data_IF_731533907819
#
_entry.id   IF_731533907819
#
_cell.length_a   1.000
_cell.length_b   1.000
_cell.length_c   1.000
_cell.angle_alpha   90.00
_cell.angle_beta   90.00
_cell.angle_gamma   90.00
#
_symmetry.space_group_name_H-M   'P 1'
#
loop_
_entity.id
_entity.type
_entity.pdbx_description
1 polymer ?
#
# COMPACT_ATOMS: atom_id res chain seq x y z
N UNK A 1 49.64 -13.41 -54.76
CA UNK A 1 49.42 -12.89 -53.74
C UNK A 1 49.02 -12.21 -52.42
N UNK A 2 47.71 -12.42 -52.14
CA UNK A 2 46.89 -11.47 -51.67
C UNK A 2 46.43 -11.51 -49.90
N UNK A 3 47.10 -10.17 -49.72
CA UNK A 3 47.19 -10.15 -47.77
C UNK A 3 45.80 -9.77 -47.75
N UNK A 4 45.24 -10.37 -46.67
CA UNK A 4 43.99 -10.52 -46.20
C UNK A 4 44.17 -9.71 -44.44
N UNK A 5 44.04 -8.04 -44.55
CA UNK A 5 43.87 -7.88 -43.12
C UNK A 5 42.59 -7.70 -42.22
N UNK A 6 43.13 -8.74 -41.10
CA UNK A 6 41.82 -9.10 -40.32
C UNK A 6 42.30 -7.67 -38.99
N UNK A 7 41.01 -6.72 -39.44
CA UNK A 7 40.87 -5.76 -37.95
C UNK A 7 40.18 -6.27 -37.09
N UNK A 8 40.50 -6.47 -35.48
CA UNK A 8 40.11 -6.78 -34.70
C UNK A 8 39.67 -5.44 -33.65
N UNK A 9 38.08 -5.33 -33.73
CA UNK A 9 37.53 -4.65 -32.93
C UNK A 9 37.32 -5.06 -31.15
N UNK A 10 38.00 -4.02 -30.78
CA UNK A 10 38.18 -4.25 -28.89
C UNK A 10 37.11 -3.93 -28.54
N UNK A 11 36.20 -5.16 -28.05
CA UNK A 11 35.27 -4.29 -27.14
C UNK A 11 35.73 -3.72 -25.85
N UNK A 12 35.70 -2.58 -25.64
CA UNK A 12 35.61 -2.15 -24.21
C UNK A 12 34.69 -2.30 -23.22
N UNK A 13 35.17 -3.00 -22.41
CA UNK A 13 34.14 -3.83 -21.46
C UNK A 13 34.71 -2.86 -19.87
N UNK A 14 34.01 -1.39 -20.18
CA UNK A 14 34.33 -0.65 -18.82
C UNK A 14 33.70 -1.20 -17.65
N UNK A 15 34.13 -2.34 -17.03
CA UNK A 15 34.07 -2.75 -15.32
C UNK A 15 34.13 -1.24 -14.40
N UNK A 16 32.74 -0.59 -14.54
CA UNK A 16 32.61 0.34 -13.21
C UNK A 16 32.92 -0.22 -11.91
N UNK A 17 33.70 -0.10 -11.17
CA UNK A 17 33.97 -0.32 -9.50
C UNK A 17 33.81 0.92 -8.75
N UNK A 18 31.75 0.91 -7.74
CA UNK A 18 31.30 1.45 -7.00
C UNK A 18 32.43 0.94 -5.98
N UNK A 19 32.72 1.85 -5.33
CA UNK A 19 32.73 1.69 -3.51
C UNK A 19 32.01 2.58 -2.39
N UNK A 20 30.83 2.04 -1.96
CA UNK A 20 30.12 2.33 -1.06
C UNK A 20 30.92 2.53 0.01
N UNK A 21 30.57 2.95 0.29
CA UNK A 21 30.85 3.79 1.90
C UNK A 21 29.93 3.49 2.94
N UNK A 22 30.39 2.18 3.68
CA UNK A 22 29.55 1.82 4.93
C UNK A 22 29.07 2.94 5.67
N UNK A 23 27.98 3.82 5.34
CA UNK A 23 27.52 4.86 6.44
C UNK A 23 26.99 3.62 8.07
N UNK A 24 27.49 4.14 8.68
CA UNK A 24 26.76 3.41 10.24
C UNK A 24 25.73 4.11 10.18
N UNK A 25 24.24 2.78 10.44
CA UNK A 25 23.24 3.28 10.60
C UNK A 25 23.28 4.43 11.90
N UNK A 26 22.20 4.81 11.97
CA UNK A 26 21.89 6.43 12.70
C UNK A 26 20.98 5.64 13.54
N UNK A 27 21.66 6.04 15.14
CA UNK A 27 20.76 5.36 16.41
C UNK A 27 19.39 6.09 16.24
N UNK A 28 17.96 5.05 15.90
CA UNK A 28 16.74 5.43 15.70
C UNK A 28 16.33 5.81 17.37
N UNK A 29 16.73 7.69 17.41
CA UNK A 29 15.55 8.97 18.01
C UNK A 29 14.66 8.04 17.37
N UNK A 30 13.29 7.92 18.40
CA UNK A 30 11.77 8.17 17.82
C UNK A 30 11.64 9.33 17.21
N UNK A 31 11.58 9.49 16.15
CA UNK A 31 10.77 10.63 15.09
C UNK A 31 9.60 10.48 15.48
N UNK A 32 9.15 12.30 16.14
CA UNK A 32 7.88 12.66 15.88
C UNK A 32 7.42 13.03 14.65
N UNK A 33 6.44 12.00 13.61
CA UNK A 33 6.13 12.22 12.52
C UNK A 33 5.26 13.54 12.39
N UNK A 34 5.63 14.36 11.70
CA UNK A 34 4.25 15.57 11.23
C UNK A 34 3.28 15.16 10.63
N UNK A 35 2.37 15.28 10.60
CA UNK A 35 1.21 15.06 10.00
C UNK A 35 1.63 15.80 8.65
N UNK A 36 1.35 14.78 7.58
CA UNK A 36 1.33 15.06 5.92
C UNK A 36 0.63 15.78 5.90
N UNK A 37 -0.01 17.24 5.36
CA UNK A 37 -0.22 18.07 5.00
C UNK A 37 -0.77 17.82 3.49
N UNK A 38 -1.65 16.88 2.95
CA UNK A 38 -1.85 16.99 1.21
C UNK A 38 -3.47 17.76 0.87
N UNK A 39 -2.64 18.45 -0.22
CA UNK A 39 -3.96 19.45 -1.12
C UNK A 39 -5.47 19.05 -1.39
N UNK A 40 -5.59 17.90 -0.42
CA UNK A 40 -6.74 16.62 -0.98
C UNK A 40 -7.66 16.92 0.02
N UNK A 41 -7.60 17.83 0.94
CA UNK A 41 -8.33 17.90 2.27
C UNK A 41 -8.26 17.04 2.83
N UNK A 42 -7.43 15.83 3.12
CA UNK A 42 -7.51 15.03 4.58
C UNK A 42 -5.40 15.15 4.79
N UNK A 43 -5.46 14.70 5.84
CA UNK A 43 -4.48 14.16 6.65
C UNK A 43 -4.23 13.18 7.42
N UNK A 44 -2.60 12.76 7.80
CA UNK A 44 -2.59 11.10 8.30
C UNK A 44 -1.45 11.18 8.50
N UNK A 45 -1.34 10.32 9.58
CA UNK A 45 0.48 9.89 10.33
C UNK A 45 0.23 8.36 10.05
N UNK A 46 1.90 8.74 8.94
CA UNK A 46 2.10 7.04 8.54
C UNK A 46 3.64 7.40 8.88
N UNK A 47 3.55 4.83 9.29
CA UNK A 47 4.62 5.10 9.72
C UNK A 47 5.85 5.39 9.27
N UNK A 48 7.13 5.62 9.70
CA UNK A 48 8.25 6.13 8.96
C UNK A 48 9.11 5.15 8.44
N UNK A 49 8.85 4.42 8.27
CA UNK A 49 9.51 3.09 7.29
C UNK A 49 8.76 3.11 6.02
N UNK A 50 7.31 3.59 5.54
CA UNK A 50 6.38 3.46 4.88
C UNK A 50 6.99 4.64 3.63
N UNK A 51 7.38 4.41 2.61
CA UNK A 51 7.74 4.93 1.31
C UNK A 51 6.63 5.75 0.58
N UNK A 52 6.41 6.83 0.32
CA UNK A 52 5.70 7.51 -0.71
C UNK A 52 5.91 7.14 -1.78
N UNK A 53 5.04 6.06 -2.91
CA UNK A 53 5.10 6.01 -4.24
C UNK A 53 4.31 7.25 -4.94
N UNK A 54 4.90 6.92 -6.47
CA UNK A 54 4.00 7.18 -7.53
C UNK A 54 2.78 6.45 -7.64
N UNK A 55 1.41 7.20 -7.53
CA UNK A 55 0.20 6.44 -8.07
C UNK A 55 -0.37 6.70 -9.25
N UNK A 56 -1.79 6.09 -9.52
CA UNK A 56 -2.53 6.88 -10.47
C UNK A 56 -3.02 7.91 -10.19
N UNK A 57 -4.01 9.21 -11.03
CA UNK A 57 -4.24 10.25 -11.05
C UNK A 57 -5.40 9.66 -9.99
N UNK A 58 -6.08 8.61 -9.73
CA UNK A 58 -7.12 8.43 -9.16
C UNK A 58 -6.75 8.08 -7.31
N UNK A 59 -5.69 8.06 -7.27
CA UNK A 59 -4.96 7.50 -6.22
C UNK A 59 -4.95 9.23 -5.46
N UNK A 60 -5.48 9.23 -3.74
CA UNK A 60 -4.88 9.95 -3.25
C UNK A 60 -3.77 10.16 -2.78
N UNK A 61 -3.04 8.90 -2.41
CA UNK A 61 -1.76 8.39 -2.27
C UNK A 61 -1.64 7.16 -2.27
N UNK A 62 -0.09 6.77 -2.66
CA UNK A 62 0.43 5.84 -2.47
C UNK A 62 1.61 5.44 -1.82
N UNK A 63 1.88 4.08 -1.24
CA UNK A 63 2.88 3.90 -0.66
C UNK A 63 3.40 2.22 -0.76
N UNK A 64 5.04 2.32 -1.02
CA UNK A 64 5.19 1.30 -0.67
C UNK A 64 5.74 0.78 0.87
N UNK A 65 4.89 -0.36 0.84
CA UNK A 65 5.42 -0.96 2.34
C UNK A 65 6.12 -1.86 3.06
N UNK A 66 7.30 -1.77 2.93
CA UNK A 66 8.17 -3.28 3.38
C UNK A 66 7.86 -4.07 4.63
N UNK A 67 7.85 -5.32 4.13
CA UNK A 67 8.14 -6.19 5.46
C UNK A 67 9.16 -6.96 5.62
N UNK A 68 9.16 -8.26 6.05
CA UNK A 68 10.04 -9.03 6.23
C UNK A 68 10.40 -9.95 5.24
N UNK A 69 9.25 -9.92 4.23
CA UNK A 69 9.21 -11.22 3.21
C UNK A 69 9.25 -10.31 1.47
N UNK A 70 9.18 -8.58 2.02
CA UNK A 70 9.17 -8.27 0.43
C UNK A 70 8.53 -6.68 0.76
N UNK A 71 7.56 -5.96 0.08
CA UNK A 71 7.32 -4.93 -0.74
C UNK A 71 5.88 -4.97 -0.77
N UNK A 72 4.91 -4.07 0.27
CA UNK A 72 3.67 -3.87 0.11
C UNK A 72 3.19 -2.85 -0.84
N UNK A 73 1.95 -2.80 -1.70
CA UNK A 73 1.50 -1.82 -1.95
C UNK A 73 0.34 -1.06 -1.39
N UNK A 74 0.55 -0.01 -1.20
CA UNK A 74 -0.51 0.25 -0.27
C UNK A 74 -1.45 1.49 -1.36
N UNK A 75 -2.93 2.45 -1.44
CA UNK A 75 -3.69 3.06 -2.27
C UNK A 75 -4.43 2.97 -0.93
N UNK A 76 -4.60 4.94 -1.05
CA UNK A 76 -5.48 5.55 -0.56
C UNK A 76 -6.14 6.09 -1.67
N UNK A 77 -8.28 5.66 -1.56
CA UNK A 77 -8.35 6.29 -3.20
C UNK A 77 -9.98 7.48 -2.44
N UNK A 78 -10.39 7.76 -3.00
CA UNK A 78 -11.93 8.73 -2.43
C UNK A 78 -12.86 8.96 -3.72
N UNK A 79 -13.96 8.27 -2.91
CA UNK A 79 -14.91 7.96 -3.97
C UNK A 79 -16.50 8.95 -3.49
N UNK A 80 -17.16 9.89 -4.22
CA UNK A 80 -17.99 10.39 -3.68
C UNK A 80 -19.26 9.29 -3.06
N UNK A 81 -19.78 9.99 -2.05
CA UNK A 81 -21.11 9.27 -1.65
C UNK A 81 -20.83 7.93 -0.78
N UNK A 82 -21.33 6.69 -0.61
CA UNK A 82 -21.17 5.45 -0.48
C UNK A 82 -19.95 4.76 -0.93
N UNK A 83 -19.29 5.41 -2.32
CA UNK A 83 -18.29 4.48 -2.93
C UNK A 83 -18.79 3.39 -3.37
N UNK A 84 -20.28 3.31 -3.54
CA UNK A 84 -20.82 1.65 -4.23
C UNK A 84 -20.98 1.06 -2.71
N UNK A 85 -21.74 -0.29 -2.85
CA UNK A 85 -21.93 -1.08 -1.72
C UNK A 85 -20.48 -1.77 -1.25
N UNK A 86 -20.99 -2.02 -0.25
CA UNK A 86 -19.90 -2.69 0.36
C UNK A 86 -19.55 -4.46 -0.17
N UNK A 87 -20.50 -4.74 -0.51
CA UNK A 87 -20.77 -6.22 -1.07
C UNK A 87 -20.00 -6.06 -2.41
N UNK A 88 -20.49 -5.10 -3.16
CA UNK A 88 -20.13 -4.44 -4.65
C UNK A 88 -18.44 -4.22 -4.73
N UNK A 89 -17.92 -3.83 -3.17
CA UNK A 89 -16.36 -3.38 -3.40
C UNK A 89 -15.84 -4.54 -2.94
N UNK A 90 -16.07 -5.13 -1.77
CA UNK A 90 -15.53 -6.85 -1.33
C UNK A 90 -15.26 -7.74 -2.38
N UNK A 91 -16.70 -8.14 -3.04
CA UNK A 91 -16.52 -8.78 -4.26
C UNK A 91 -15.80 -8.74 -5.33
N UNK A 92 -15.48 -6.94 -5.66
CA UNK A 92 -14.35 -7.25 -6.40
C UNK A 92 -12.96 -7.11 -6.14
N UNK A 93 -12.80 -7.04 -5.27
CA UNK A 93 -10.96 -6.99 -4.22
C UNK A 93 -11.72 -9.02 -4.31
N UNK A 94 -12.24 -9.81 -3.75
CA UNK A 94 -12.14 -11.20 -3.95
C UNK A 94 -11.81 -11.80 -5.51
N UNK A 95 -12.27 -10.73 -6.08
CA UNK A 95 -12.05 -11.21 -7.80
C UNK A 95 -10.86 -10.92 -8.30
N UNK A 96 -10.24 -9.97 -7.31
CA UNK A 96 -8.58 -9.57 -7.47
C UNK A 96 -8.13 -10.93 -7.69
N UNK A 97 -8.14 -11.59 -6.46
CA UNK A 97 -7.15 -12.75 -5.49
C UNK A 97 -7.80 -13.84 -6.26
N UNK A 98 -8.61 -13.50 -7.44
CA UNK A 98 -9.54 -15.21 -7.69
C UNK A 98 -10.16 -15.82 -6.82
N UNK A 99 -10.91 -15.17 -5.96
CA UNK A 99 -11.72 -15.90 -4.80
C UNK A 99 -13.07 -15.89 -5.38
N UNK A 100 -14.35 -16.72 -4.71
CA UNK A 100 -15.50 -16.08 -5.42
C UNK A 100 -16.08 -15.41 -4.63
N UNK A 101 -17.32 -14.90 -4.98
CA UNK A 101 -17.80 -14.03 -4.23
C UNK A 101 -18.64 -14.22 -2.99
N UNK A 102 -19.24 -13.80 -2.35
CA UNK A 102 -19.58 -13.80 -1.16
C UNK A 102 -21.08 -12.76 -0.74
N UNK A 103 -21.69 -13.59 -0.15
CA UNK A 103 -22.92 -12.60 -0.01
C UNK A 103 -22.66 -11.18 1.38
N UNK A 104 -23.14 -10.34 1.07
CA UNK A 104 -23.55 -9.51 2.11
C UNK A 104 -23.12 -10.18 3.82
N UNK A 105 -24.27 -10.86 4.05
CA UNK A 105 -24.43 -11.70 5.57
C UNK A 105 -22.59 -12.17 5.76
N UNK A 106 -22.15 -12.96 4.92
CA UNK A 106 -20.78 -13.49 4.75
C UNK A 106 -19.82 -12.43 4.77
N UNK A 107 -19.83 -11.35 4.59
CA UNK A 107 -18.40 -10.42 4.49
C UNK A 107 -18.66 -9.27 5.84
N UNK A 108 -20.03 -9.11 6.04
CA UNK A 108 -19.79 -8.46 7.39
C UNK A 108 -19.88 -9.23 8.69
N UNK A 109 -19.65 -10.41 8.62
CA UNK A 109 -18.99 -11.29 9.69
C UNK A 109 -17.79 -11.10 9.39
N UNK A 110 -16.96 -11.32 8.73
CA UNK A 110 -15.04 -11.18 8.22
C UNK A 110 -15.16 -9.41 8.60
N UNK A 111 -16.00 -8.85 8.77
CA UNK A 111 -15.46 -7.11 8.66
C UNK A 111 -15.36 -7.20 10.12
N UNK A 112 -14.69 -6.09 10.52
CA UNK A 112 -14.09 -5.82 11.78
C UNK A 112 -14.50 -3.99 12.24
N UNK A 113 -15.33 -3.89 13.09
CA UNK A 113 -15.44 -2.49 13.31
C UNK A 113 -14.09 -1.39 13.61
N UNK A 114 -13.98 -0.50 13.63
CA UNK A 114 -13.08 0.50 14.36
C UNK A 114 -13.42 1.57 14.25
N UNK A 115 -12.70 2.42 15.24
CA UNK A 115 -12.64 3.93 15.35
C UNK A 115 -11.64 4.74 14.69
N UNK A 116 -11.82 6.01 13.98
CA UNK A 116 -10.21 6.69 13.93
C UNK A 116 -10.84 7.89 14.24
N UNK A 117 -10.03 8.57 13.30
CA UNK A 117 -9.74 10.56 12.85
C UNK A 117 -10.97 10.96 12.45
N UNK A 118 -11.78 10.13 11.38
CA UNK A 118 -13.29 10.19 10.70
C UNK A 118 -14.14 9.69 10.67
N UNK A 119 -13.97 8.67 12.00
CA UNK A 119 -15.43 8.43 12.91
C UNK A 119 -15.46 6.87 12.42
N UNK A 120 -16.23 5.97 12.74
CA UNK A 120 -16.52 4.50 12.19
C UNK A 120 -16.09 4.18 11.41
N UNK A 121 -15.41 2.99 11.14
CA UNK A 121 -14.61 2.45 9.62
C UNK A 121 -14.49 0.79 9.63
N UNK A 122 -14.59 -0.03 8.88
CA UNK A 122 -14.60 -1.08 8.90
C UNK A 122 -13.44 -1.47 8.42
N UNK A 123 -12.66 -2.96 8.45
CA UNK A 123 -11.45 -3.26 8.15
C UNK A 123 -12.13 -4.55 7.24
N UNK A 124 -11.84 -5.20 6.65
CA UNK A 124 -11.91 -6.59 5.65
C UNK A 124 -10.50 -7.58 5.42
N UNK A 125 -9.91 -8.31 5.79
CA UNK A 125 -8.64 -9.20 5.22
C UNK A 125 -9.05 -10.30 4.78
N UNK A 126 -9.06 -10.15 3.19
CA UNK A 126 -8.98 -11.11 2.16
C UNK A 126 -7.72 -11.41 1.29
N UNK A 127 -7.52 -13.07 1.84
CA UNK A 127 -6.36 -13.35 1.92
C UNK A 127 -6.69 -14.95 0.34
N UNK A 128 -5.87 -15.13 -0.30
CA UNK A 128 -5.74 -16.23 -1.10
C UNK A 128 -4.16 -16.90 -0.91
N UNK A 129 -4.22 -17.52 -0.33
CA UNK A 129 -3.30 -18.54 0.20
C UNK A 129 -2.65 -19.55 -0.76
N UNK A 130 -3.31 -20.03 -1.41
CA UNK A 130 -2.88 -20.59 -2.92
C UNK A 130 -2.00 -19.36 -3.62
N UNK A 131 -2.33 -18.48 -4.06
CA UNK A 131 -1.97 -17.78 -5.01
C UNK A 131 -0.30 -16.62 -3.82
N UNK A 132 -0.24 -17.05 -2.88
CA UNK A 132 0.74 -16.15 -1.61
C UNK A 132 0.01 -14.68 -2.31
N UNK A 133 -1.32 -14.59 -1.91
CA UNK A 133 -1.77 -12.91 -2.47
C UNK A 133 -2.71 -12.65 -1.29
N UNK A 134 -2.78 -11.22 -0.91
CA UNK A 134 -3.57 -10.82 0.02
C UNK A 134 -3.93 -9.41 0.12
N UNK A 135 -5.31 -9.08 0.67
CA UNK A 135 -5.53 -7.61 0.59
C UNK A 135 -5.68 -7.33 1.99
N UNK A 136 -5.70 -6.03 2.58
CA UNK A 136 -6.31 -5.90 4.08
C UNK A 136 -7.08 -4.12 3.47
N UNK A 137 -8.00 -4.16 3.60
CA UNK A 137 -8.94 -3.14 3.04
C UNK A 137 -9.68 -2.58 3.94
N UNK A 138 -9.64 -1.15 4.20
CA UNK A 138 -10.57 -0.36 4.92
C UNK A 138 -11.50 0.63 4.35
N UNK A 139 -12.81 0.74 4.75
CA UNK A 139 -13.86 1.77 4.29
C UNK A 139 -13.95 2.63 5.40
N UNK A 140 -13.51 3.86 5.14
CA UNK A 140 -13.52 4.82 5.65
C UNK A 140 -14.53 6.16 5.49
N UNK A 141 -16.25 6.15 5.88
CA UNK A 141 -16.93 7.39 5.49
C UNK A 141 -16.70 8.57 5.87
N UNK A 142 -16.70 9.53 4.99
CA UNK A 142 -15.92 10.94 5.24
C UNK A 142 -16.99 11.94 5.02
N UNK A 143 -18.13 12.29 5.52
CA UNK A 143 -18.82 13.23 4.99
C UNK A 143 -19.71 12.60 3.57
N UNK A 144 -19.89 13.58 2.87
CA UNK A 144 -20.59 12.88 1.88
C UNK A 144 -19.59 12.15 0.74
N UNK A 145 -18.21 11.21 1.21
CA UNK A 145 -17.13 10.47 0.48
C UNK A 145 -16.94 9.55 1.25
N UNK A 146 -16.44 8.52 0.39
CA UNK A 146 -15.49 7.33 1.04
C UNK A 146 -14.20 7.29 0.53
N UNK A 147 -13.27 6.69 1.71
CA UNK A 147 -12.06 6.67 1.72
C UNK A 147 -11.93 5.42 1.70
N UNK A 148 -11.38 4.62 0.36
CA UNK A 148 -10.88 3.74 0.46
C UNK A 148 -9.02 3.47 0.58
N UNK A 149 -8.57 2.55 1.32
CA UNK A 149 -7.30 2.09 1.87
C UNK A 149 -7.18 0.53 1.69
N UNK A 150 -6.30 0.56 0.64
CA UNK A 150 -6.08 -0.84 0.14
C UNK A 150 -4.67 -0.95 0.30
N UNK A 151 -4.25 -2.38 1.23
CA UNK A 151 -2.81 -2.77 1.08
C UNK A 151 -2.94 -4.28 0.13
N UNK A 152 -2.17 -4.12 -0.79
CA UNK A 152 -1.72 -5.59 -1.07
C UNK A 152 -0.34 -5.60 -0.97
N UNK A 153 -0.34 -7.18 0.06
CA UNK A 153 0.60 -8.20 0.12
C UNK A 153 0.36 -10.07 0.09
N UNK A 154 1.57 -10.01 0.67
CA UNK A 154 1.03 -11.43 0.77
C UNK A 154 0.17 -11.70 1.68
N UNK A 155 -0.25 -12.83 1.75
CA UNK A 155 -0.58 -12.88 3.60
C UNK A 155 0.26 -12.97 4.82
N UNK A 156 1.88 -13.03 4.71
CA UNK A 156 2.55 -13.05 5.60
C UNK A 156 2.82 -11.34 6.15
N UNK A 157 3.15 -10.71 5.23
CA UNK A 157 2.85 -9.22 5.29
C UNK A 157 1.76 -8.47 5.83
N UNK A 158 1.00 -9.24 5.53
CA UNK A 158 -0.39 -8.36 5.61
C UNK A 158 -0.86 -8.42 7.03
N UNK A 159 0.15 -9.73 7.86
CA UNK A 159 0.03 -10.14 9.14
C UNK A 159 1.01 -9.44 9.81
N UNK A 160 2.24 -9.10 9.33
CA UNK A 160 2.96 -7.88 10.15
C UNK A 160 2.48 -6.39 9.86
N UNK A 161 2.13 -5.99 9.05
CA UNK A 161 1.83 -4.95 8.77
C UNK A 161 0.15 -4.30 9.41
N UNK A 162 -0.30 -5.14 9.78
CA UNK A 162 -1.82 -4.78 9.67
C UNK A 162 -2.06 -4.03 11.29
N UNK A 163 -0.92 -3.71 12.42
CA UNK A 163 -1.22 -3.07 13.59
C UNK A 163 -0.95 -1.92 12.21
N UNK A 164 0.23 -1.31 12.01
CA UNK A 164 0.60 -0.21 11.36
C UNK A 164 -0.44 0.37 10.37
N UNK A 165 -1.77 -0.79 10.10
CA UNK A 165 -2.06 -0.02 8.68
C UNK A 165 -3.38 0.61 9.63
N UNK A 166 -3.75 -0.27 10.40
CA UNK A 166 -4.80 0.04 11.80
C UNK A 166 -4.38 1.64 11.63
N UNK A 167 -3.32 1.77 12.30
CA UNK A 167 -2.89 3.20 13.06
C UNK A 167 -3.09 4.22 12.19
N UNK A 168 -2.28 3.92 10.53
CA UNK A 168 -2.49 4.93 9.61
C UNK A 168 -4.21 4.86 9.41
N UNK A 169 -4.75 4.17 9.00
CA UNK A 169 -6.33 4.37 9.18
C UNK A 169 -7.33 4.98 9.64
N UNK A 170 -6.83 4.80 11.04
CA UNK A 170 -7.58 5.88 12.43
C UNK A 170 -6.62 7.15 12.40
N UNK A 171 -5.61 7.29 12.00
CA UNK A 171 -4.97 8.91 11.98
C UNK A 171 -5.34 9.33 10.74
N UNK A 172 -6.49 8.83 9.99
CA UNK A 172 -6.83 10.17 8.56
C UNK A 172 -8.35 10.72 9.33
N UNK A 173 -7.88 12.06 8.85
CA UNK A 173 -9.06 13.13 9.43
C UNK A 173 -9.04 14.41 7.83
N UNK A 174 -10.14 14.99 8.34
CA UNK A 174 -10.42 15.98 7.25
C UNK A 174 -9.39 17.42 7.84
N UNK A 175 -8.66 18.05 6.91
CA UNK A 175 -7.63 18.69 6.93
C UNK A 175 -8.48 20.23 6.66
N UNK A 176 -8.61 21.23 7.58
CA UNK A 176 -9.43 22.52 7.79
C UNK A 176 -8.17 23.47 7.14
#
# INVERSE_FOLDING_TARGET
>A
MILVFLQSCGQDNHIRTYQLAKTKAPVNKPRVETPEKNSTGFSWTKPGSWIASSGSSMRLASFDVPFSGGMGDLSVIQLGGTGGSIEANVNRWRRQLNLDSQSLFEIEKEMIDYKGGLGDYKIIRIINEELDSAFLCAILPAGNQTLFVKLSAGPKGIREIETDFISFCSSLIISI
#
